data_IF_027454472658
#
_entry.id   IF_027454472658
#
_cell.length_a   1.000
_cell.length_b   1.000
_cell.length_c   1.000
_cell.angle_alpha   90.00
_cell.angle_beta   90.00
_cell.angle_gamma   90.00
#
_symmetry.space_group_name_H-M   'P 1'
#
loop_
_entity.id
_entity.type
_entity.pdbx_description
1 polymer ?
#
# COMPACT_ATOMS: atom_id res chain seq x y z
N UNK A 1 -3.99 23.63 13.76
CA UNK A 1 -3.23 23.44 12.70
C UNK A 1 -4.74 23.38 11.37
N UNK A 2 -5.66 23.64 11.30
CA UNK A 2 -6.27 23.87 9.76
C UNK A 2 -5.43 25.39 9.26
N UNK A 3 -5.03 26.91 10.19
CA UNK A 3 -4.09 27.57 9.04
C UNK A 3 -2.73 27.13 8.59
N UNK A 4 -1.96 26.20 8.94
CA UNK A 4 -0.56 25.63 8.35
C UNK A 4 -1.08 24.84 7.36
N UNK A 5 -2.24 23.92 6.94
CA UNK A 5 -2.42 23.33 5.88
C UNK A 5 -2.99 24.18 4.97
N UNK A 6 -4.09 25.10 5.09
CA UNK A 6 -4.18 26.25 4.14
C UNK A 6 -3.27 27.19 3.32
N UNK A 7 -2.51 27.24 4.59
CA UNK A 7 -0.87 27.63 3.56
C UNK A 7 0.04 27.08 3.12
N UNK A 8 -0.15 26.11 2.74
CA UNK A 8 1.02 24.99 2.59
C UNK A 8 0.49 24.43 0.77
N UNK A 9 -0.92 24.61 1.25
CA UNK A 9 -1.42 24.16 0.16
C UNK A 9 -1.38 25.26 -1.03
N UNK A 10 -1.78 26.57 -0.73
CA UNK A 10 -1.34 28.03 -1.04
C UNK A 10 0.16 27.96 -1.98
N UNK A 11 0.69 27.84 -1.29
CA UNK A 11 2.36 27.47 -1.65
C UNK A 11 2.89 26.62 -2.59
N UNK A 12 2.36 25.57 -2.47
CA UNK A 12 2.30 24.32 -3.02
C UNK A 12 1.72 24.48 -4.68
N UNK A 13 0.48 25.36 -4.75
CA UNK A 13 -0.05 25.73 -6.05
C UNK A 13 0.27 27.03 -6.83
N UNK A 14 1.12 28.03 -5.74
CA UNK A 14 2.18 28.74 -6.36
C UNK A 14 3.25 28.49 -7.00
N UNK A 15 3.97 26.73 -6.70
CA UNK A 15 5.00 26.09 -7.18
C UNK A 15 4.59 25.85 -8.42
N UNK A 16 3.61 24.85 -8.61
CA UNK A 16 2.97 24.55 -9.19
C UNK A 16 2.88 25.04 -10.60
N UNK A 17 1.95 26.46 -10.08
CA UNK A 17 2.17 27.60 -11.27
C UNK A 17 3.44 27.97 -11.82
N UNK A 18 4.25 28.47 -10.94
CA UNK A 18 5.38 29.14 -11.21
C UNK A 18 6.11 28.12 -12.20
N UNK A 19 6.17 26.59 -11.67
CA UNK A 19 6.70 25.90 -12.56
C UNK A 19 6.29 25.81 -13.51
N UNK A 20 4.94 25.56 -13.80
CA UNK A 20 4.35 24.89 -15.43
C UNK A 20 4.60 26.44 -16.21
N UNK A 21 4.58 27.79 -15.37
CA UNK A 21 4.89 28.92 -16.51
C UNK A 21 6.44 29.12 -17.04
N UNK A 22 7.46 28.38 -16.12
CA UNK A 22 8.49 28.24 -16.66
C UNK A 22 8.77 27.27 -17.34
N UNK A 23 8.44 26.00 -17.56
CA UNK A 23 7.95 25.20 -18.67
C UNK A 23 7.67 25.65 -19.61
N UNK A 24 6.60 26.07 -19.99
CA UNK A 24 6.21 27.00 -20.84
C UNK A 24 7.17 27.63 -21.48
N UNK A 25 7.69 28.59 -20.56
CA UNK A 25 8.82 29.35 -21.67
C UNK A 25 9.88 29.19 -22.10
N UNK A 26 10.61 27.48 -21.58
CA UNK A 26 11.65 26.94 -21.65
C UNK A 26 11.60 25.91 -23.19
N UNK A 27 9.90 26.10 -22.91
CA UNK A 27 9.40 24.22 -24.05
C UNK A 27 9.33 25.91 -25.47
N UNK A 28 9.39 26.79 -25.33
CA UNK A 28 9.04 27.70 -26.38
C UNK A 28 10.12 28.18 -26.94
N UNK A 29 11.32 28.65 -25.94
CA UNK A 29 12.77 28.40 -26.40
C UNK A 29 13.27 27.57 -27.03
N UNK A 30 12.93 26.13 -26.49
CA UNK A 30 13.44 25.19 -26.98
C UNK A 30 13.04 25.16 -28.41
N UNK A 31 12.12 25.01 -29.19
CA UNK A 31 11.12 25.24 -30.39
C UNK A 31 11.65 25.88 -31.08
N UNK A 32 11.84 27.10 -30.52
CA UNK A 32 12.41 28.37 -31.27
C UNK A 32 14.31 28.15 -31.74
N UNK A 33 14.58 27.77 -30.57
CA UNK A 33 16.75 27.35 -30.59
C UNK A 33 16.31 25.76 -32.24
N UNK A 34 15.42 25.06 -32.03
CA UNK A 34 15.16 24.15 -32.73
C UNK A 34 14.91 24.47 -34.28
N UNK A 35 14.18 25.24 -34.03
CA UNK A 35 13.78 25.51 -35.45
C UNK A 35 14.89 26.79 -35.96
N UNK A 36 15.63 27.74 -35.58
CA UNK A 36 16.84 28.39 -35.85
C UNK A 36 18.01 27.01 -35.92
N UNK A 37 18.02 25.93 -35.90
CA UNK A 37 19.15 25.30 -36.20
C UNK A 37 20.00 25.38 -34.70
N UNK A 38 20.15 25.87 -34.13
CA UNK A 38 20.90 26.55 -32.76
C UNK A 38 21.38 25.39 -31.86
N UNK A 39 20.43 24.05 -31.98
CA UNK A 39 19.83 22.89 -31.21
C UNK A 39 20.07 21.57 -32.04
N UNK A 40 20.73 20.75 -31.76
CA UNK A 40 20.69 19.86 -32.57
C UNK A 40 19.41 18.59 -32.11
N UNK A 41 18.76 17.95 -32.72
CA UNK A 41 17.76 17.31 -32.52
C UNK A 41 17.95 16.10 -30.95
N UNK A 42 18.96 16.04 -31.33
CA UNK A 42 19.81 15.28 -30.32
C UNK A 42 19.45 15.44 -28.85
N UNK A 43 20.27 16.89 -29.01
CA UNK A 43 19.66 17.16 -27.34
C UNK A 43 18.45 17.26 -27.15
N UNK A 44 17.39 17.86 -28.02
CA UNK A 44 16.13 18.27 -28.15
C UNK A 44 16.01 16.88 -27.21
N UNK A 45 16.05 15.46 -28.00
CA UNK A 45 15.25 14.44 -27.72
C UNK A 45 16.46 13.71 -26.69
N UNK A 46 17.33 14.78 -25.89
CA UNK A 46 18.03 14.14 -24.68
C UNK A 46 17.31 14.80 -23.88
N UNK A 47 17.05 16.27 -23.55
CA UNK A 47 15.89 16.98 -22.34
C UNK A 47 14.76 16.56 -22.28
N UNK A 48 13.67 16.60 -23.43
CA UNK A 48 12.46 16.11 -23.48
C UNK A 48 12.12 15.33 -22.59
N UNK A 49 12.54 13.96 -22.61
CA UNK A 49 12.39 12.63 -22.24
C UNK A 49 12.47 12.88 -20.42
N UNK A 50 14.17 13.61 -20.01
CA UNK A 50 13.94 13.67 -18.49
C UNK A 50 12.89 14.92 -17.97
N UNK A 51 12.51 16.12 -18.27
CA UNK A 51 11.45 17.03 -18.16
C UNK A 51 10.30 16.43 -18.23
N UNK A 52 9.85 15.35 -19.15
CA UNK A 52 8.41 14.76 -18.83
C UNK A 52 8.68 13.49 -17.40
N UNK A 53 9.86 12.80 -17.28
CA UNK A 53 10.10 12.21 -16.18
C UNK A 53 9.72 13.32 -14.72
N UNK A 54 10.26 14.37 -14.57
CA UNK A 54 10.77 15.22 -13.52
C UNK A 54 9.47 15.47 -13.32
N UNK A 55 8.49 15.88 -13.92
CA UNK A 55 7.54 16.80 -14.05
C UNK A 55 6.10 15.87 -13.66
N UNK A 56 6.44 14.45 -14.06
CA UNK A 56 5.31 13.30 -13.72
C UNK A 56 6.07 13.16 -12.23
N UNK A 57 7.13 12.98 -11.88
CA UNK A 57 7.84 12.51 -10.41
C UNK A 57 7.05 14.01 -9.56
N UNK A 58 7.31 15.14 -9.96
CA UNK A 58 6.69 16.06 -8.95
C UNK A 58 5.00 15.87 -8.71
N UNK A 59 4.55 15.37 -9.69
CA UNK A 59 3.12 15.29 -9.35
C UNK A 59 2.65 14.44 -8.55
N UNK A 60 3.21 13.14 -8.80
CA UNK A 60 2.96 12.20 -8.08
C UNK A 60 3.43 12.33 -6.20
N UNK A 61 4.76 13.03 -6.33
CA UNK A 61 5.53 13.12 -4.77
C UNK A 61 4.32 14.42 -4.54
N UNK A 62 3.49 15.75 -4.97
CA UNK A 62 2.37 16.07 -4.68
C UNK A 62 1.10 15.85 -4.44
N UNK A 63 0.94 14.63 -5.07
CA UNK A 63 -0.13 13.64 -4.94
C UNK A 63 -0.24 12.61 -3.32
N UNK A 64 0.70 12.50 -3.19
CA UNK A 64 0.99 11.55 -1.70
C UNK A 64 1.05 12.61 -0.46
N UNK A 65 1.25 14.04 -0.67
CA UNK A 65 1.65 14.88 0.51
C UNK A 65 0.05 15.49 0.75
N UNK A 66 -0.61 15.35 -0.50
CA UNK A 66 -2.22 15.83 -0.43
C UNK A 66 -3.29 14.97 0.47
N UNK A 67 -2.93 13.91 0.23
CA UNK A 67 -3.71 12.68 0.87
C UNK A 67 -5.11 12.54 0.34
N UNK A 68 -5.42 13.35 -1.36
CA UNK A 68 -6.79 13.12 -1.54
C UNK A 68 -6.84 11.73 -2.52
N UNK A 69 -8.30 11.19 -2.35
CA UNK A 69 -8.10 9.75 -3.20
C UNK A 69 -8.52 10.27 -4.40
N UNK A 70 -8.15 11.64 -5.17
CA UNK A 70 -7.62 11.95 -6.27
C UNK A 70 -6.65 11.83 -6.95
N UNK A 71 -5.77 11.28 -6.19
CA UNK A 71 -4.50 10.36 -6.91
C UNK A 71 -4.34 9.04 -6.95
N UNK A 72 -5.66 8.59 -6.99
CA UNK A 72 -5.72 7.02 -7.67
C UNK A 72 -6.18 6.80 -9.30
N UNK A 73 -6.80 8.31 -9.48
CA UNK A 73 -6.63 7.90 -11.06
C UNK A 73 -5.56 8.56 -12.22
N UNK A 74 -4.99 9.36 -11.24
CA UNK A 74 -3.68 10.41 -11.60
C UNK A 74 -2.45 8.94 -11.62
N UNK A 75 -2.56 7.98 -10.92
CA UNK A 75 -1.45 7.08 -10.73
C UNK A 75 -1.46 6.11 -12.31
N UNK A 76 -3.08 5.61 -12.67
CA UNK A 76 -3.06 5.23 -13.57
C UNK A 76 -2.78 5.68 -15.00
N UNK A 77 -2.84 7.19 -14.95
CA UNK A 77 -2.60 7.89 -16.32
C UNK A 77 -1.07 7.91 -16.31
N UNK A 78 -0.39 8.06 -14.80
CA UNK A 78 1.18 8.44 -14.88
C UNK A 78 1.49 6.74 -15.51
N UNK A 79 1.89 5.90 -14.93
CA UNK A 79 1.78 4.28 -15.20
C UNK A 79 1.67 4.28 -16.77
N UNK A 80 0.65 4.50 -17.14
CA UNK A 80 0.39 4.65 -18.36
C UNK A 80 1.59 5.44 -19.36
N UNK A 81 1.68 6.42 -18.72
CA UNK A 81 2.59 7.91 -19.55
C UNK A 81 3.98 7.67 -19.48
N UNK A 82 4.58 6.67 -18.07
CA UNK A 82 5.84 6.02 -17.66
C UNK A 82 6.11 4.85 -18.56
N UNK A 83 4.83 4.11 -18.66
CA UNK A 83 4.77 3.09 -20.05
C UNK A 83 5.28 3.44 -21.86
N UNK A 84 4.37 4.35 -21.87
CA UNK A 84 4.74 5.19 -23.09
C UNK A 84 5.91 5.26 -23.51
N UNK A 85 6.72 6.48 -22.40
CA UNK A 85 7.90 6.86 -22.32
C UNK A 85 9.19 5.62 -22.36
N UNK A 86 8.93 4.18 -21.70
CA UNK A 86 9.95 3.48 -21.33
C UNK A 86 9.46 2.46 -23.24
N UNK A 87 8.30 2.86 -23.69
CA UNK A 87 8.33 1.93 -24.54
C UNK A 87 9.12 2.93 -26.21
N UNK A 88 8.90 4.29 -25.58
CA UNK A 88 9.87 5.21 -26.65
C UNK A 88 10.95 5.06 -26.56
N UNK A 89 11.50 4.53 -25.50
CA UNK A 89 13.22 4.56 -25.10
C UNK A 89 13.67 3.41 -25.79
N UNK A 90 12.40 2.43 -25.39
CA UNK A 90 12.62 1.14 -26.33
C UNK A 90 12.72 0.93 -27.69
N UNK A 91 12.11 1.90 -27.94
CA UNK A 91 12.31 2.37 -29.77
C UNK A 91 13.06 3.11 -30.36
N UNK A 92 13.70 4.42 -29.16
CA UNK A 92 15.35 4.55 -29.78
C UNK A 92 16.19 3.98 -29.37
N UNK A 93 16.27 3.00 -28.80
CA UNK A 93 17.16 1.97 -28.29
C UNK A 93 17.30 1.17 -29.16
N UNK A 94 16.03 0.69 -30.44
CA UNK A 94 16.52 -0.24 -31.49
C UNK A 94 16.61 0.42 -32.48
N UNK A 95 16.76 1.48 -32.61
CA UNK A 95 16.42 1.99 -34.07
C UNK A 95 18.30 2.78 -33.58
N UNK A 96 18.57 3.02 -33.02
CA UNK A 96 20.54 3.07 -32.92
C UNK A 96 21.00 1.96 -32.72
N UNK A 97 21.84 1.42 -33.82
CA UNK A 97 22.48 0.01 -33.75
C UNK A 97 23.78 0.24 -32.96
N UNK A 98 23.81 -0.47 -31.62
CA UNK A 98 24.47 -0.35 -30.68
C UNK A 98 24.16 -1.42 -29.83
N UNK A 99 24.95 -2.76 -29.41
CA UNK A 99 24.76 -3.77 -28.73
C UNK A 99 25.40 -3.32 -27.26
N UNK A 100 25.63 -2.07 -26.73
CA UNK A 100 25.37 -1.83 -25.24
C UNK A 100 23.68 -1.72 -24.87
N UNK A 101 23.13 -1.65 -25.77
CA UNK A 101 21.95 -0.64 -25.10
C UNK A 101 20.68 -2.13 -24.53
N UNK A 102 21.81 -3.04 -25.13
CA UNK A 102 20.74 -4.89 -24.21
C UNK A 102 21.18 -4.41 -22.87
N UNK A 103 22.17 -4.37 -22.11
CA UNK A 103 22.13 -4.17 -20.71
C UNK A 103 21.41 -3.38 -20.00
N UNK A 104 21.15 -1.88 -20.95
CA UNK A 104 20.27 -0.85 -20.05
C UNK A 104 18.84 -1.36 -20.26
N UNK A 105 18.41 -2.00 -21.20
CA UNK A 105 17.42 -3.00 -21.26
C UNK A 105 16.83 -3.80 -20.14
N UNK A 106 17.86 -4.34 -19.94
CA UNK A 106 17.62 -5.71 -18.82
C UNK A 106 17.25 -4.46 -17.13
N UNK A 107 18.31 -3.39 -17.32
CA UNK A 107 18.43 -3.39 -15.63
C UNK A 107 16.58 -2.35 -15.92
N UNK A 108 16.40 -1.42 -16.86
CA UNK A 108 15.35 -1.10 -17.09
C UNK A 108 13.71 -2.02 -16.38
N UNK A 109 14.27 -3.27 -17.21
CA UNK A 109 13.04 -4.19 -17.41
C UNK A 109 12.94 -4.51 -15.63
N UNK A 110 14.38 -5.13 -15.13
CA UNK A 110 14.39 -5.58 -13.31
C UNK A 110 14.10 -4.18 -12.30
N UNK A 111 13.74 -2.99 -12.85
CA UNK A 111 13.45 -1.89 -12.22
C UNK A 111 12.02 -1.81 -12.57
N UNK A 112 11.57 -1.95 -13.18
CA UNK A 112 9.82 -2.02 -14.17
C UNK A 112 9.78 -2.91 -13.09
N UNK A 113 9.91 -4.34 -12.90
CA UNK A 113 9.38 -5.36 -12.38
C UNK A 113 9.63 -5.13 -11.17
N UNK A 114 10.76 -4.47 -10.48
CA UNK A 114 10.79 -3.91 -9.03
C UNK A 114 9.85 -3.42 -8.02
N UNK A 115 9.11 -2.54 -8.99
CA UNK A 115 7.90 -1.26 -8.80
C UNK A 115 6.82 -2.00 -8.70
N UNK A 116 6.56 -2.47 -9.91
CA UNK A 116 5.47 -3.50 -10.02
C UNK A 116 5.21 -4.16 -8.73
N UNK A 117 6.19 -4.73 -8.36
CA UNK A 117 6.16 -5.44 -6.69
C UNK A 117 6.13 -5.23 -5.48
N UNK A 118 6.59 -4.03 -5.86
CA UNK A 118 6.34 -2.84 -4.39
C UNK A 118 5.08 -2.23 -4.45
N UNK A 119 4.34 -1.88 -5.75
CA UNK A 119 2.89 -1.26 -6.10
C UNK A 119 1.99 -2.53 -5.16
N UNK A 120 2.06 -3.91 -5.54
CA UNK A 120 1.38 -4.78 -5.17
C UNK A 120 1.65 -5.01 -3.93
N UNK A 121 2.73 -5.32 -3.66
CA UNK A 121 3.04 -5.48 -1.87
C UNK A 121 2.43 -4.20 -0.99
N UNK A 122 2.19 -2.68 -2.13
CA UNK A 122 1.52 -1.55 -1.07
C UNK A 122 0.26 -1.76 -1.33
N UNK A 123 -0.46 -2.25 -1.88
CA UNK A 123 -1.79 -2.50 -1.91
C UNK A 123 -2.61 -3.63 -1.17
N UNK A 124 -1.36 -4.37 -0.88
CA UNK A 124 -1.68 -5.42 0.21
C UNK A 124 -1.75 -4.64 1.63
N UNK A 125 -0.83 -3.94 1.87
CA UNK A 125 -0.54 -3.13 3.17
C UNK A 125 -1.81 -2.00 3.40
N UNK A 126 -2.79 -1.81 2.05
CA UNK A 126 -3.58 -0.55 2.10
C UNK A 126 -4.93 -1.28 2.83
N UNK A 127 -4.91 -2.87 2.49
CA UNK A 127 -5.85 -3.27 2.69
C UNK A 127 -5.75 -3.83 4.27
N UNK A 128 -4.56 -4.15 4.63
CA UNK A 128 -4.47 -4.28 6.44
C UNK A 128 -4.55 -3.19 6.89
N UNK A 129 -4.18 -1.43 6.80
CA UNK A 129 -4.77 -0.88 7.84
C UNK A 129 -6.18 -0.44 7.17
N UNK A 130 -6.84 -0.86 6.69
CA UNK A 130 -8.38 -0.49 6.93
C UNK A 130 -9.31 -1.47 7.35
N UNK A 131 -8.89 -2.59 7.84
CA UNK A 131 -9.12 -3.63 8.81
C UNK A 131 -8.81 -3.01 9.93
N UNK A 132 -7.51 -2.59 10.17
CA UNK A 132 -7.15 -2.28 11.33
C UNK A 132 -7.97 -0.87 11.92
N UNK A 133 -8.47 0.12 10.78
CA UNK A 133 -9.53 1.36 11.41
C UNK A 133 -10.82 0.91 11.37
N UNK A 134 -10.97 -0.16 10.98
CA UNK A 134 -12.82 -0.42 11.38
C UNK A 134 -12.98 -0.98 12.64
N UNK A 135 -11.56 -2.09 12.97
CA UNK A 135 -11.68 -2.49 14.70
C UNK A 135 -11.04 -1.89 15.50
N UNK A 136 -10.25 -0.83 15.42
CA UNK A 136 -10.41 0.44 16.17
C UNK A 136 -11.33 1.18 16.48
N UNK A 137 -12.62 1.38 15.27
CA UNK A 137 -14.01 2.02 15.49
C UNK A 137 -14.58 1.18 16.38
N UNK A 138 -14.76 -0.41 16.44
CA UNK A 138 -15.60 -0.78 17.02
C UNK A 138 -15.05 -0.69 18.30
N UNK A 139 -13.97 -0.38 19.26
CA UNK A 139 -13.51 -0.36 20.76
C UNK A 139 -14.05 0.90 20.60
N UNK A 140 -13.89 1.91 19.82
CA UNK A 140 -14.33 3.90 19.92
C UNK A 140 -16.12 3.46 20.25
N UNK A 141 -16.69 2.62 19.84
CA UNK A 141 -18.30 2.58 20.19
C UNK A 141 -18.25 2.98 21.27
N UNK A 142 -19.41 3.73 22.30
CA UNK A 142 -19.87 3.92 23.28
C UNK A 142 -19.94 2.55 23.80
N UNK A 143 -19.59 1.95 24.50
CA UNK A 143 -20.06 0.51 25.43
C UNK A 143 -21.99 1.25 25.14
N UNK A 144 -21.66 -0.29 24.80
CA UNK A 144 -23.58 0.06 24.32
C UNK A 144 -24.06 0.05 26.11
N UNK A 145 -24.80 0.92 26.86
CA UNK A 145 -25.10 0.71 28.29
C UNK A 145 -25.90 -0.29 28.47
N UNK A 146 -25.11 -1.10 29.09
CA UNK A 146 -25.53 -2.69 29.65
C UNK A 146 -26.82 -2.74 29.61
N UNK A 147 -28.14 -2.73 28.83
CA UNK A 147 -29.54 -2.46 29.20
C UNK A 147 -29.77 -3.43 30.11
N UNK A 148 -30.01 -3.01 31.22
CA UNK A 148 -30.13 -2.59 32.94
C UNK A 148 -30.56 -4.16 32.94
N UNK A 149 -30.43 -5.02 33.00
CA UNK A 149 -30.93 -6.51 33.08
C UNK A 149 -31.99 -6.39 33.82
N UNK A 150 -33.18 -6.16 33.58
CA UNK A 150 -34.01 -6.21 34.49
C UNK A 150 -34.22 -8.08 35.07
N UNK A 151 -34.19 -8.26 35.82
CA UNK A 151 -33.92 -10.11 36.40
C UNK A 151 -35.19 -10.39 35.86
N UNK A 152 -34.79 -11.24 34.35
CA UNK A 152 -36.19 -11.66 34.17
C UNK A 152 -36.29 -13.09 35.59
N UNK A 153 -37.85 -12.73 36.33
CA UNK A 153 -38.15 -13.74 36.75
C UNK A 153 -37.67 -15.14 36.48
N UNK A 154 -36.89 -15.37 37.34
CA UNK A 154 -36.06 -16.98 36.78
C UNK A 154 -37.72 -18.24 37.00
N UNK A 155 -38.05 -18.39 36.04
CA UNK A 155 -39.22 -19.81 36.21
C UNK A 155 -38.45 -20.39 37.52
N UNK A 156 -39.32 -20.66 38.52
CA UNK A 156 -39.20 -21.59 39.56
C UNK A 156 -38.86 -23.22 38.78
N UNK A 157 -37.91 -22.95 39.25
CA UNK A 157 -37.11 -24.89 38.31
C UNK A 157 -38.11 -25.83 38.87
N UNK A 158 -38.87 -26.23 37.77
CA UNK A 158 -39.59 -27.47 37.52
C UNK A 158 -38.64 -28.07 37.70
N UNK A 159 -38.45 -29.23 38.69
CA UNK A 159 -37.02 -30.24 38.95
C UNK A 159 -37.39 -31.34 37.75
N UNK A 160 -37.29 -31.05 36.55
CA UNK A 160 -37.20 -32.67 35.78
C UNK A 160 -35.58 -33.60 36.08
N UNK A 161 -35.44 -34.40 37.01
CA UNK A 161 -34.91 -34.98 37.21
C UNK A 161 -33.86 -35.39 35.94
N UNK A 162 -32.58 -35.02 36.00
CA UNK A 162 -31.83 -35.10 34.85
C UNK A 162 -31.45 -36.73 34.35
N UNK A 163 -31.76 -37.42 33.66
CA UNK A 163 -31.12 -38.37 33.25
C UNK A 163 -29.99 -38.73 33.63
N UNK A 164 -29.60 -39.95 34.21
CA UNK A 164 -28.19 -40.37 34.93
C UNK A 164 -26.96 -40.30 33.73
N UNK A 165 -26.05 -39.31 34.33
CA UNK A 165 -24.84 -38.98 33.49
C UNK A 165 -24.52 -40.12 32.74
N UNK A 166 -24.04 -40.19 31.29
CA UNK A 166 -23.41 -41.50 30.11
C UNK A 166 -22.06 -41.80 30.83
N UNK A 167 -21.64 -42.66 31.34
CA UNK A 167 -20.52 -43.34 31.88
C UNK A 167 -19.14 -42.01 31.60
N UNK A 168 -18.88 -41.21 32.09
CA UNK A 168 -17.78 -40.77 31.95
C UNK A 168 -15.86 -41.43 32.09
N UNK A 169 -15.84 -41.56 30.44
CA UNK A 169 -14.99 -41.95 29.63
C UNK A 169 -13.49 -40.95 30.33
N UNK A 170 -12.90 -41.78 31.00
CA UNK A 170 -11.73 -41.05 31.32
C UNK A 170 -11.17 -40.59 30.93
N UNK A 171 -10.54 -39.43 30.28
CA UNK A 171 -10.03 -38.76 29.16
C UNK A 171 -8.82 -39.39 29.30
N UNK A 172 -7.93 -40.02 28.78
CA UNK A 172 -6.62 -40.31 28.96
C UNK A 172 -5.60 -38.86 29.18
N UNK A 173 -5.15 -38.68 30.43
CA UNK A 173 -4.42 -37.37 30.84
C UNK A 173 -2.89 -37.71 30.65
N UNK A 174 -1.93 -36.53 29.66
CA UNK A 174 -0.70 -37.14 29.58
C UNK A 174 -0.34 -35.77 30.41
N UNK A 175 1.51 -36.45 30.60
CA UNK A 175 2.57 -35.93 30.97
C UNK A 175 3.51 -35.13 30.57
N UNK A 176 3.54 -33.68 30.17
CA UNK A 176 4.90 -32.78 29.74
C UNK A 176 6.05 -33.74 30.01
N UNK A 177 6.95 -33.92 29.05
CA UNK A 177 8.21 -34.80 29.46
C UNK A 177 9.19 -33.69 29.81
N UNK A 178 8.61 -32.09 29.57
CA UNK A 178 9.88 -31.21 30.12
C UNK A 178 8.95 -30.07 31.50
N UNK A 179 7.95 -30.30 31.64
CA UNK A 179 7.51 -29.60 33.36
C UNK A 179 6.74 -30.36 33.33
N UNK A 180 6.31 -31.89 33.54
CA UNK A 180 5.71 -32.49 34.23
C UNK A 180 4.42 -32.31 34.59
N UNK A 181 3.69 -31.16 33.43
CA UNK A 181 2.12 -31.10 34.43
C UNK A 181 1.67 -32.19 33.54
N UNK A 182 0.03 -32.52 33.99
CA UNK A 182 -0.97 -33.23 33.52
C UNK A 182 -1.60 -32.21 32.32
N UNK A 183 -1.99 -32.96 31.26
CA UNK A 183 -2.32 -31.99 30.30
C UNK A 183 -3.42 -32.80 29.74
N UNK A 184 -4.71 -32.55 29.11
CA UNK A 184 -5.66 -33.56 28.87
C UNK A 184 -5.46 -34.25 27.41
N UNK A 185 -5.88 -35.21 26.86
CA UNK A 185 -5.59 -35.43 25.82
C UNK A 185 -6.05 -35.18 24.71
N UNK A 186 -6.72 -34.01 24.89
CA UNK A 186 -7.26 -33.25 23.42
C UNK A 186 -6.16 -32.22 23.22
N UNK A 187 -5.08 -32.02 23.98
CA UNK A 187 -4.58 -31.05 23.81
C UNK A 187 -3.11 -31.44 23.47
N UNK A 188 -2.62 -30.38 22.11
CA UNK A 188 -1.94 -30.80 21.17
C UNK A 188 -0.54 -30.04 21.98
N UNK A 189 -0.56 -29.15 22.19
CA UNK A 189 0.71 -28.69 23.33
C UNK A 189 0.25 -28.61 24.95
N UNK A 190 1.29 -28.59 25.67
CA UNK A 190 1.49 -28.53 26.97
C UNK A 190 0.77 -26.94 27.46
N UNK A 191 0.02 -26.74 28.18
CA UNK A 191 -0.90 -25.26 28.84
C UNK A 191 0.04 -24.81 29.33
N UNK A 192 1.30 -24.86 29.84
CA UNK A 192 2.22 -24.38 31.29
C UNK A 192 3.47 -23.87 30.13
N UNK A 193 3.94 -25.25 29.39
CA UNK A 193 5.69 -24.75 28.81
C UNK A 193 5.41 -24.22 27.17
N UNK A 194 4.29 -24.45 26.77
CA UNK A 194 4.15 -24.40 25.50
C UNK A 194 4.59 -25.40 23.85
N UNK A 195 5.26 -26.53 24.70
CA UNK A 195 6.37 -27.70 24.19
C UNK A 195 4.92 -28.55 23.72
N UNK A 196 5.10 -29.16 22.37
CA UNK A 196 4.25 -29.87 21.68
C UNK A 196 3.84 -31.08 22.16
N UNK A 197 3.33 -32.25 22.50
CA UNK A 197 3.36 -33.35 22.88
C UNK A 197 4.40 -34.28 22.18
N UNK A 198 5.01 -35.05 23.29
CA UNK A 198 6.03 -35.67 22.19
C UNK A 198 5.44 -37.47 22.48
#
# INVERSE_FOLDING_TARGET
MRQITRYLLIVHEIIWLLGSAFFLYVGQWMVRAFLSGDISFNVVMAVVPWFIFLVSAVAVTGGFITGKPFARKYYIVYGFLRSLYLAYLVYLGIMNETYEISVFFGVIVIISLYALRVVSNWERSLEITKDYDEVMAQFDKPAVPQSTYTPQPTPEPTYIQPPPPPPVKTAHAWYCTECGKANPESFKFCGECGKPRK
#
